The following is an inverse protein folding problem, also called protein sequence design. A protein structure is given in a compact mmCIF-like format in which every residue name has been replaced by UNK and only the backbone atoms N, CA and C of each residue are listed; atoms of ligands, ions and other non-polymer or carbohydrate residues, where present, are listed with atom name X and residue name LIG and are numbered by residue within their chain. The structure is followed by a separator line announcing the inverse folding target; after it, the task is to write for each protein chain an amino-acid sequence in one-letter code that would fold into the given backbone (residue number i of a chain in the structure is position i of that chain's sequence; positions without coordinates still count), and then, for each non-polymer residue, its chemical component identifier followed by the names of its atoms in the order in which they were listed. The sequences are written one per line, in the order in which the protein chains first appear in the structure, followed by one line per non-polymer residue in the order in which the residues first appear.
data_IF_340535184920
#
_entry.id   IF_340535184920
#
_cell.length_a   1.000
_cell.length_b   1.000
_cell.length_c   1.000
_cell.angle_alpha   90.00
_cell.angle_beta   90.00
_cell.angle_gamma   90.00
#
_symmetry.space_group_name_H-M   'P 1'
#
loop_
_entity.id
_entity.type
_entity.pdbx_description
1 polymer ?
#
# COMPACT_ATOMS: atom_id res chain seq x y z
N UNK A 1 -11.94 23.03 7.30
CA UNK A 1 -12.00 21.56 8.24
C UNK A 1 -12.20 22.08 9.79
N UNK A 2 -12.68 23.38 10.02
CA UNK A 2 -12.14 23.75 11.96
C UNK A 2 -13.43 22.62 12.08
N UNK A 3 -14.31 22.29 11.42
CA UNK A 3 -15.91 21.26 12.24
C UNK A 3 -15.46 19.67 12.41
N UNK A 4 -14.29 19.30 11.62
CA UNK A 4 -13.69 17.82 11.55
C UNK A 4 -13.80 17.21 13.04
N UNK A 5 -14.99 16.28 12.94
CA UNK A 5 -15.25 15.97 14.60
C UNK A 5 -13.82 14.90 15.42
N UNK A 6 -13.68 15.64 16.38
CA UNK A 6 -12.64 14.64 17.40
C UNK A 6 -13.26 13.54 17.79
N UNK A 7 -12.18 12.50 18.00
CA UNK A 7 -12.54 11.69 18.59
C UNK A 7 -12.77 11.32 20.32
N UNK A 8 -13.98 10.93 20.71
CA UNK A 8 -14.52 10.79 22.00
C UNK A 8 -14.16 10.39 22.98
N UNK A 9 -13.05 10.40 24.05
CA UNK A 9 -12.72 9.49 25.07
C UNK A 9 -14.20 8.89 25.69
N UNK A 10 -14.02 7.34 25.94
CA UNK A 10 -15.10 6.67 26.29
C UNK A 10 -15.22 7.05 28.29
N UNK A 11 -16.47 7.47 28.49
CA UNK A 11 -16.36 7.78 30.15
C UNK A 11 -15.96 6.34 30.32
N UNK A 12 -15.29 6.70 31.59
CA UNK A 12 -14.64 4.88 32.64
C UNK A 12 -14.33 4.49 31.88
N UNK A 13 -13.73 4.39 30.66
CA UNK A 13 -12.61 3.36 29.68
C UNK A 13 -11.62 4.45 29.36
N UNK A 14 -10.44 4.73 29.75
CA UNK A 14 -9.38 4.82 29.54
C UNK A 14 -8.49 4.49 28.07
N UNK A 15 -8.13 4.96 27.26
CA UNK A 15 -7.85 4.51 26.00
C UNK A 15 -9.01 3.93 24.93
N UNK A 16 -10.15 3.53 25.26
CA UNK A 16 -11.05 3.83 23.77
C UNK A 16 -12.06 4.50 23.84
N UNK A 17 -11.92 5.09 22.40
CA UNK A 17 -12.76 5.76 21.94
C UNK A 17 -14.15 5.86 20.58
N UNK A 18 -14.97 6.44 21.36
CA UNK A 18 -15.94 7.08 20.14
C UNK A 18 -15.95 7.52 18.74
N UNK A 19 -15.89 7.47 17.78
CA UNK A 19 -14.92 8.06 16.71
C UNK A 19 -16.73 8.75 16.17
N UNK A 20 -16.73 9.83 16.02
CA UNK A 20 -18.06 10.43 15.26
C UNK A 20 -17.70 10.52 13.85
N UNK A 21 -19.65 10.54 13.43
CA UNK A 21 -19.24 10.50 12.01
C UNK A 21 -19.51 11.86 11.84
N UNK A 22 -18.95 12.08 10.38
CA UNK A 22 -18.95 13.80 9.73
C UNK A 22 -20.36 14.07 9.16
N UNK A 23 -21.63 14.18 8.97
CA UNK A 23 -22.66 14.02 8.43
C UNK A 23 -22.16 14.27 7.06
N UNK A 24 -21.77 15.62 6.65
CA UNK A 24 -21.32 16.39 5.14
C UNK A 24 -20.42 15.55 4.56
N UNK A 25 -19.93 14.83 5.00
CA UNK A 25 -18.71 13.40 4.32
C UNK A 25 -19.67 12.83 3.31
N UNK A 26 -21.02 12.18 3.67
CA UNK A 26 -22.01 11.67 2.96
C UNK A 26 -22.36 12.42 1.50
N UNK A 27 -22.35 13.68 1.59
CA UNK A 27 -22.91 14.59 0.44
C UNK A 27 -21.67 15.00 0.12
N UNK A 28 -20.08 15.19 0.14
CA UNK A 28 -19.31 15.31 -0.87
C UNK A 28 -19.00 14.17 -1.53
N UNK A 29 -19.35 12.56 -0.70
CA UNK A 29 -18.88 11.54 -1.52
C UNK A 29 -19.73 11.35 -3.18
N UNK A 30 -21.33 11.84 -2.85
CA UNK A 30 -21.89 12.03 -3.75
C UNK A 30 -21.59 12.94 -5.17
N UNK A 31 -21.05 14.43 -4.25
CA UNK A 31 -21.02 15.41 -5.18
C UNK A 31 -20.02 15.36 -6.16
N UNK A 32 -18.48 14.33 -5.58
CA UNK A 32 -17.49 14.05 -6.26
C UNK A 32 -17.77 13.24 -6.98
N UNK A 33 -18.52 12.21 -6.90
CA UNK A 33 -18.93 11.04 -7.40
C UNK A 33 -19.47 11.76 -8.70
N UNK A 34 -20.77 12.13 -8.70
CA UNK A 34 -20.93 13.57 -10.17
C UNK A 34 -19.84 14.12 -10.80
N UNK A 35 -19.41 14.71 -9.48
CA UNK A 35 -18.42 15.61 -10.73
C UNK A 35 -17.21 14.98 -11.27
N UNK A 36 -17.11 13.41 -11.00
CA UNK A 36 -15.87 12.45 -11.57
C UNK A 36 -16.26 12.59 -13.08
N UNK A 37 -17.61 11.99 -13.16
CA UNK A 37 -18.62 12.10 -14.42
C UNK A 37 -19.02 13.34 -15.17
N UNK A 38 -19.34 14.26 -14.71
CA UNK A 38 -19.47 15.34 -15.25
C UNK A 38 -18.46 16.82 -14.15
N UNK A 39 -17.56 16.55 -14.98
CA UNK A 39 -16.68 17.78 -14.30
C UNK A 39 -17.09 19.29 -14.36
N UNK A 40 -17.30 19.65 -13.28
CA UNK A 40 -17.50 21.38 -12.85
C UNK A 40 -16.33 21.83 -12.00
N UNK A 41 -15.88 22.88 -12.94
CA UNK A 41 -14.77 23.53 -12.44
C UNK A 41 -14.72 24.18 -10.55
N UNK A 42 -15.45 25.00 -10.74
CA UNK A 42 -16.28 25.42 -9.01
C UNK A 42 -16.23 24.05 -8.50
N UNK A 43 -16.58 22.86 -8.91
CA UNK A 43 -17.06 22.16 -7.83
C UNK A 43 -15.77 21.01 -7.14
N UNK A 44 -14.63 20.62 -8.82
CA UNK A 44 -13.32 20.12 -8.80
C UNK A 44 -12.63 21.11 -7.85
N UNK A 45 -12.47 22.54 -7.48
CA UNK A 45 -11.40 23.34 -7.26
C UNK A 45 -12.38 23.41 -5.26
N UNK A 46 -13.83 23.50 -4.96
CA UNK A 46 -13.81 23.27 -3.86
C UNK A 46 -13.60 21.93 -3.21
N UNK A 47 -13.86 20.97 -3.69
CA UNK A 47 -13.20 19.27 -3.26
C UNK A 47 -12.04 19.45 -2.92
N UNK A 48 -10.87 19.70 -3.91
CA UNK A 48 -9.68 20.15 -3.62
C UNK A 48 -9.17 20.81 -2.01
N UNK A 49 -9.60 21.66 -2.18
CA UNK A 49 -9.61 23.07 -1.11
C UNK A 49 -10.13 22.57 0.28
N UNK A 50 -11.17 21.80 0.40
CA UNK A 50 -11.95 20.79 1.39
C UNK A 50 -10.96 19.32 2.05
N UNK A 51 -10.66 18.48 0.85
CA UNK A 51 -9.52 17.79 0.92
C UNK A 51 -8.02 18.37 1.34
N UNK A 52 -7.27 18.93 1.16
CA UNK A 52 -6.33 19.89 1.68
C UNK A 52 -6.51 20.39 2.74
N UNK A 53 -7.67 21.12 3.17
CA UNK A 53 -7.36 21.54 4.16
C UNK A 53 -7.65 20.45 5.71
N UNK A 54 -8.42 19.21 4.95
CA UNK A 54 -8.16 18.48 5.90
C UNK A 54 -6.78 17.13 6.46
N UNK A 55 -5.96 17.30 4.96
CA UNK A 55 -4.76 17.13 5.09
C UNK A 55 -3.68 17.66 6.14
N UNK A 56 -3.42 18.85 5.95
CA UNK A 56 -2.84 19.76 6.83
C UNK A 56 -3.44 19.96 7.89
N UNK A 57 -4.77 19.47 8.49
CA UNK A 57 -4.69 19.53 9.81
C UNK A 57 -4.59 17.77 10.76
N UNK A 58 -4.95 16.87 9.47
CA UNK A 58 -4.23 15.44 10.42
C UNK A 58 -2.63 15.89 10.31
N UNK A 59 -1.79 16.37 9.54
CA UNK A 59 -0.27 16.28 9.31
C UNK A 59 -0.02 16.99 10.44
N UNK A 60 -0.73 18.30 11.07
CA UNK A 60 -0.85 18.84 12.43
C UNK A 60 -0.95 18.39 13.68
N UNK A 61 -1.67 16.94 13.56
CA UNK A 61 -2.37 16.51 14.42
C UNK A 61 -3.02 16.90 15.43
N UNK A 62 -4.02 17.26 14.50
CA UNK A 62 -4.81 18.14 15.56
C UNK A 62 -6.40 17.05 15.46
N UNK A 63 -6.55 16.42 14.89
CA UNK A 63 -7.63 15.09 14.90
C UNK A 63 -7.00 13.64 13.86
N UNK A 64 -7.47 12.76 14.62
CA UNK A 64 -7.42 10.94 14.55
C UNK A 64 -8.90 10.64 13.87
N UNK A 65 -9.27 11.22 13.16
CA UNK A 65 -10.43 10.28 13.12
C UNK A 65 -10.51 9.76 11.80
N UNK A 66 -10.52 8.06 11.83
CA UNK A 66 -10.11 7.26 10.73
C UNK A 66 -11.78 7.05 10.17
N UNK A 67 -12.76 7.85 10.19
CA UNK A 67 -14.10 7.72 9.14
C UNK A 67 -13.70 9.20 8.16
N UNK A 68 -13.21 10.37 8.70
CA UNK A 68 -13.33 11.33 7.83
C UNK A 68 -11.68 10.91 7.06
N UNK A 69 -11.06 10.12 7.63
CA UNK A 69 -9.45 9.64 6.74
C UNK A 69 -9.78 8.92 5.85
N UNK A 70 -10.93 7.66 5.82
CA UNK A 70 -10.64 6.72 4.83
C UNK A 70 -11.78 7.16 3.60
N UNK A 71 -12.84 8.45 4.44
CA UNK A 71 -13.28 9.15 3.22
C UNK A 71 -12.69 10.25 2.38
N UNK A 72 -11.36 10.76 3.16
CA UNK A 72 -10.89 11.98 2.03
C UNK A 72 -9.83 10.95 1.15
N UNK A 73 -9.28 9.70 1.19
CA UNK A 73 -9.17 8.50 0.15
C UNK A 73 -9.90 8.46 -0.87
N UNK A 74 -11.45 8.21 -0.30
CA UNK A 74 -12.20 7.86 -1.49
C UNK A 74 -12.64 9.19 -2.07
N UNK A 75 -12.48 10.44 -1.72
CA UNK A 75 -12.63 11.71 -2.05
C UNK A 75 -11.28 12.04 -3.35
N UNK A 76 -10.10 11.58 -2.47
CA UNK A 76 -9.01 11.75 -3.79
C UNK A 76 -9.18 10.91 -5.11
N UNK A 77 -9.73 9.87 -5.25
CA UNK A 77 -9.88 8.93 -6.05
C UNK A 77 -10.79 9.56 -7.08
N UNK A 78 -12.01 10.30 -6.43
CA UNK A 78 -12.85 11.19 -7.78
C UNK A 78 -12.13 12.39 -8.54
N UNK A 79 -10.96 12.26 -8.15
CA UNK A 79 -10.43 14.11 -8.35
C UNK A 79 -9.60 14.05 -10.26
N UNK A 80 -9.83 14.56 -10.89
CA UNK A 80 -9.23 14.77 -12.10
C UNK A 80 -7.91 13.98 -11.89
N UNK A 81 -6.73 13.44 -13.14
CA UNK A 81 -5.65 13.47 -12.57
C UNK A 81 -4.65 14.36 -13.09
N UNK A 82 -5.22 15.79 -13.40
CA UNK A 82 -4.01 16.74 -13.01
C UNK A 82 -4.61 16.65 -11.54
N UNK A 83 -5.12 16.77 -11.31
CA UNK A 83 -5.29 17.62 -9.12
C UNK A 83 -4.77 16.47 -8.48
N UNK A 84 -4.41 15.30 -8.83
CA UNK A 84 -4.32 14.30 -7.90
C UNK A 84 -2.77 14.63 -7.63
N UNK A 85 -2.13 14.80 -6.63
CA UNK A 85 -0.66 15.11 -6.12
C UNK A 85 0.08 14.36 -5.46
N UNK A 86 1.38 14.48 -5.17
CA UNK A 86 2.27 13.36 -4.14
C UNK A 86 1.91 14.02 -3.00
N UNK A 87 1.27 15.36 -2.54
CA UNK A 87 0.44 15.43 -0.89
C UNK A 87 -0.69 14.49 -0.96
N UNK A 88 -1.26 14.04 -1.64
CA UNK A 88 -2.38 13.41 -1.28
C UNK A 88 -1.89 11.79 -1.43
N UNK A 89 -1.06 11.56 -1.45
CA UNK A 89 -0.46 10.39 -1.55
C UNK A 89 0.23 10.32 0.21
N UNK A 90 1.02 11.76 -0.09
CA UNK A 90 2.05 11.12 1.44
C UNK A 90 0.68 11.38 2.40
N UNK A 91 -0.18 12.15 2.37
CA UNK A 91 -1.36 11.53 3.69
C UNK A 91 -1.50 10.42 3.64
N UNK A 92 -1.29 9.13 3.17
CA UNK A 92 -1.79 8.04 3.65
C UNK A 92 -0.73 7.95 4.13
N UNK A 93 0.49 7.98 4.71
CA UNK A 93 1.57 8.15 5.53
C UNK A 93 1.08 8.61 7.08
N UNK A 94 0.83 10.03 6.32
CA UNK A 94 0.27 10.09 8.08
C UNK A 94 -1.06 9.38 9.18
N UNK A 95 -2.13 9.30 8.11
CA UNK A 95 -2.80 8.43 8.69
C UNK A 95 -2.70 6.83 8.95
N UNK A 96 -1.57 6.52 8.50
CA UNK A 96 -0.94 5.12 8.91
C UNK A 96 -0.09 4.97 10.06
N UNK A 97 0.22 6.16 10.41
CA UNK A 97 1.18 6.51 11.90
C UNK A 97 0.50 6.49 13.13
N UNK A 98 -1.04 7.01 12.87
CA UNK A 98 -1.93 7.42 14.17
C UNK A 98 -2.43 6.27 15.03
N UNK A 99 -2.32 6.54 16.32
CA UNK A 99 -3.02 5.51 17.04
C UNK A 99 -4.45 4.80 16.91
N UNK A 100 -5.36 5.27 15.91
CA UNK A 100 -6.09 4.71 16.16
C UNK A 100 -6.56 4.36 14.76
N UNK A 101 -5.81 3.36 14.52
CA UNK A 101 -5.51 2.39 13.04
C UNK A 101 -6.66 2.00 12.26
N UNK A 102 -6.87 1.95 11.69
CA UNK A 102 -8.41 1.63 10.84
C UNK A 102 -8.32 1.07 9.63
N UNK A 103 -8.24 -0.35 9.76
CA UNK A 103 -8.76 -1.42 8.75
C UNK A 103 -9.56 -0.54 7.41
N UNK A 104 -10.61 0.11 7.87
CA UNK A 104 -11.34 0.73 6.42
C UNK A 104 -10.37 1.61 5.85
N UNK A 105 -9.56 2.50 6.18
CA UNK A 105 -8.29 3.22 5.25
C UNK A 105 -7.96 2.24 4.51
N UNK A 106 -7.24 0.92 4.81
CA UNK A 106 -6.90 -0.41 3.74
C UNK A 106 -8.07 -0.47 2.78
N UNK A 107 -9.58 -0.37 3.37
CA UNK A 107 -10.41 -0.59 2.41
C UNK A 107 -10.18 0.28 1.09
N UNK A 108 -10.30 1.30 1.53
CA UNK A 108 -10.78 2.37 0.63
C UNK A 108 -9.16 3.09 -0.46
N UNK A 109 -8.37 2.32 0.12
CA UNK A 109 -6.94 2.17 -1.03
C UNK A 109 -7.74 1.26 -1.59
N UNK A 110 -7.62 0.06 -1.49
CA UNK A 110 -7.97 -1.59 -1.90
C UNK A 110 -9.01 -1.11 -3.41
N UNK A 111 -10.27 -0.46 -2.88
CA UNK A 111 -11.50 -0.29 -3.84
C UNK A 111 -11.48 1.05 -4.31
N UNK A 112 -10.69 1.83 -4.10
CA UNK A 112 -10.91 3.27 -4.59
C UNK A 112 -9.40 3.89 -5.12
N UNK A 113 -8.75 4.04 -4.40
CA UNK A 113 -7.54 4.82 -4.35
C UNK A 113 -6.82 4.70 -5.80
N UNK A 114 -5.73 2.72 -5.40
CA UNK A 114 -5.01 2.05 -6.03
C UNK A 114 -5.41 1.93 -7.88
N UNK A 115 -6.98 1.29 -7.61
CA UNK A 115 -7.66 1.25 -8.84
C UNK A 115 -7.78 2.65 -9.78
N UNK A 116 -7.89 3.65 -9.24
CA UNK A 116 -7.87 4.84 -9.68
C UNK A 116 -6.50 5.36 -10.50
N UNK A 117 -5.23 5.24 -9.58
CA UNK A 117 -4.11 5.62 -10.17
C UNK A 117 -3.52 4.48 -11.12
N UNK A 118 -4.24 3.30 -11.02
CA UNK A 118 -3.79 2.80 -12.10
C UNK A 118 -4.46 3.18 -13.82
N UNK A 119 -5.51 3.39 -13.14
CA UNK A 119 -6.82 3.42 -14.63
C UNK A 119 -6.10 4.55 -15.01
N UNK A 120 -5.93 5.76 -14.50
CA UNK A 120 -5.05 7.19 -14.80
C UNK A 120 -3.66 7.13 -15.19
N UNK A 121 -3.23 5.86 -15.41
CA UNK A 121 -1.65 5.25 -15.36
C UNK A 121 -0.60 6.48 -14.93
N UNK A 122 -0.95 6.36 -13.32
CA UNK A 122 -0.32 7.75 -12.30
C UNK A 122 0.59 6.98 -11.59
N UNK A 123 2.28 6.33 -12.90
CA UNK A 123 2.94 5.50 -12.30
C UNK A 123 3.63 5.77 -11.00
N UNK A 124 3.96 7.20 -11.13
CA UNK A 124 4.69 8.05 -10.06
C UNK A 124 4.47 8.13 -8.84
N UNK A 125 2.72 8.66 -8.31
CA UNK A 125 1.92 8.16 -7.48
C UNK A 125 2.11 6.60 -6.83
N UNK A 126 1.68 6.00 -7.66
CA UNK A 126 1.57 4.35 -7.33
C UNK A 126 2.98 4.18 -6.65
N UNK A 127 4.08 3.94 -7.28
CA UNK A 127 5.63 3.96 -6.37
C UNK A 127 5.70 4.56 -5.51
N UNK A 128 5.85 5.94 -5.34
CA UNK A 128 5.40 7.03 -3.65
C UNK A 128 4.57 5.85 -2.82
N UNK A 129 3.23 5.63 -3.39
CA UNK A 129 1.89 4.71 -2.74
C UNK A 129 2.99 3.65 -1.83
N UNK A 130 3.26 3.01 -2.80
CA UNK A 130 4.38 1.34 -2.46
C UNK A 130 5.59 1.78 -1.08
N UNK A 131 6.35 2.86 -1.63
CA UNK A 131 7.23 2.88 -0.41
C UNK A 131 6.63 3.79 0.75
N UNK A 132 5.36 4.22 1.19
CA UNK A 132 4.25 3.91 2.21
C UNK A 132 3.94 2.95 2.91
N UNK A 133 3.02 1.98 2.09
CA UNK A 133 2.03 1.18 2.42
C UNK A 133 3.00 0.17 2.45
N UNK A 134 4.07 -0.20 1.80
CA UNK A 134 5.57 -1.55 2.55
C UNK A 134 6.73 -1.08 3.06
N UNK A 135 5.87 -0.14 4.19
CA UNK A 135 6.56 -0.02 5.08
C UNK A 135 6.40 -0.76 6.31
N UNK A 136 7.47 -1.19 7.63
CA UNK A 136 7.21 -1.80 8.60
C UNK A 136 7.81 -1.11 10.07
N UNK A 137 7.14 -1.49 11.16
CA UNK A 137 7.68 -1.05 12.43
C UNK A 137 8.49 -2.72 13.05
N UNK A 138 9.37 -2.32 13.69
CA UNK A 138 9.73 -3.53 14.90
C UNK A 138 8.54 -3.79 15.68
N UNK A 139 8.20 -5.38 16.22
CA UNK A 139 7.44 -5.32 16.64
C UNK A 139 7.88 -4.71 18.88
N UNK A 140 7.15 -4.58 19.21
CA UNK A 140 7.61 -5.05 20.43
C UNK A 140 7.93 -6.06 21.07
N UNK A 141 8.93 -5.57 22.23
CA UNK A 141 9.97 -6.71 22.61
C UNK A 141 9.07 -8.06 22.88
N UNK A 142 7.61 -7.87 23.58
CA UNK A 142 6.54 -9.28 23.76
C UNK A 142 6.13 -9.93 22.36
N UNK A 143 6.22 -9.63 21.11
CA UNK A 143 4.88 -9.80 20.35
C UNK A 143 5.93 -11.10 20.11
N UNK A 144 5.04 -12.21 19.70
CA UNK A 144 5.45 -13.26 18.76
C UNK A 144 5.95 -12.81 17.36
N UNK A 145 5.29 -11.56 16.65
CA UNK A 145 5.62 -11.04 15.34
C UNK A 145 7.22 -10.26 15.73
N UNK A 146 7.59 -10.59 14.52
CA UNK A 146 9.02 -9.50 14.84
C UNK A 146 8.60 -8.16 13.80
N UNK A 147 8.14 -8.06 12.74
CA UNK A 147 8.01 -7.28 11.71
C UNK A 147 6.56 -6.43 11.95
N UNK A 148 5.52 -5.75 12.12
CA UNK A 148 4.67 -4.88 11.74
C UNK A 148 4.78 -4.19 10.72
N UNK A 149 3.61 -4.62 9.31
CA UNK A 149 3.68 -3.49 8.56
C UNK A 149 2.51 -1.96 8.91
N UNK A 150 2.78 -1.17 8.21
CA UNK A 150 1.58 0.15 8.63
C UNK A 150 0.76 -0.38 8.65
N UNK A 151 0.26 -1.08 7.81
CA UNK A 151 -1.38 -1.56 7.28
C UNK A 151 -1.59 -3.09 7.70
N UNK A 152 -2.64 -3.05 8.49
CA UNK A 152 -3.05 -4.67 9.17
C UNK A 152 -2.82 -5.74 7.74
N UNK A 153 -1.96 -6.52 8.21
CA UNK A 153 -1.48 -7.78 7.11
C UNK A 153 -2.58 -7.93 5.88
N UNK A 154 -3.59 -9.11 6.78
CA UNK A 154 -4.67 -9.36 5.53
C UNK A 154 -5.32 -8.00 4.76
N UNK A 155 -5.38 -6.47 5.18
CA UNK A 155 -5.31 -6.14 3.98
C UNK A 155 -4.53 -5.34 3.10
N UNK A 156 -3.11 -5.35 3.55
CA UNK A 156 -2.21 -5.24 2.78
C UNK A 156 -2.10 -6.66 1.77
N UNK A 157 -2.34 -7.81 2.36
CA UNK A 157 -2.26 -8.89 1.33
C UNK A 157 -3.38 -8.41 0.15
N UNK A 158 -4.32 -8.64 0.73
CA UNK A 158 -5.56 -8.55 -0.15
C UNK A 158 -5.23 -7.18 -1.39
N UNK A 159 -4.83 -6.03 -0.88
CA UNK A 159 -4.51 -4.96 -1.51
C UNK A 159 -4.02 -5.04 -2.56
N UNK A 160 -2.44 -5.62 -2.50
CA UNK A 160 -1.32 -5.95 -3.07
C UNK A 160 -1.88 -7.22 -4.12
N UNK A 161 -2.73 -8.17 -3.38
CA UNK A 161 -2.83 -9.32 -4.42
C UNK A 161 -4.33 -9.18 -5.45
N UNK A 162 -5.00 -8.02 -5.30
CA UNK A 162 -6.44 -7.78 -5.77
C UNK A 162 -5.39 -7.34 -7.48
N UNK A 163 -4.32 -6.15 -7.34
CA UNK A 163 -4.09 -5.47 -8.35
C UNK A 163 -2.45 -5.47 -8.78
N UNK A 164 -1.69 -6.69 -8.40
CA UNK A 164 -0.32 -7.35 -8.56
C UNK A 164 0.12 -7.14 -9.82
N UNK A 165 -1.39 -7.90 -11.01
CA UNK A 165 -0.95 -7.94 -12.37
C UNK A 165 -1.26 -6.49 -12.74
N UNK A 166 -1.98 -6.04 -12.93
CA UNK A 166 -1.76 -4.25 -13.03
C UNK A 166 -0.88 -3.33 -13.07
N UNK A 167 -0.12 -3.75 -11.60
CA UNK A 167 1.06 -2.98 -11.00
C UNK A 167 2.28 -3.22 -11.63
N UNK A 168 2.39 -4.49 -12.09
CA UNK A 168 3.49 -5.49 -12.52
C UNK A 168 3.41 -4.80 -14.26
N UNK A 169 2.02 -4.59 -14.55
CA UNK A 169 2.36 -4.16 -15.89
C UNK A 169 2.60 -2.43 -16.19
N UNK A 170 2.10 -1.94 -15.18
CA UNK A 170 2.03 -0.15 -15.41
C UNK A 170 3.42 0.17 -14.70
N UNK A 171 3.92 -0.29 -13.53
CA UNK A 171 5.39 0.43 -12.48
C UNK A 171 6.39 -0.61 -12.45
N UNK A 172 6.15 -2.38 -12.99
CA UNK A 172 7.17 -3.19 -13.83
C UNK A 172 8.61 -3.24 -12.67
N UNK A 173 9.90 -3.61 -13.07
CA UNK A 173 10.82 -3.46 -12.46
C UNK A 173 10.81 -2.10 -10.73
N UNK A 174 10.49 -1.11 -11.68
CA UNK A 174 10.24 -0.17 -10.29
C UNK A 174 9.56 -0.36 -8.74
N UNK A 175 8.40 -0.99 -9.32
CA UNK A 175 7.86 -1.42 -8.44
C UNK A 175 8.27 -2.76 -7.17
N UNK A 176 9.05 -3.55 -8.23
CA UNK A 176 9.49 -4.81 -7.55
C UNK A 176 10.81 -4.64 -6.48
N UNK A 177 11.59 -3.17 -7.58
CA UNK A 177 12.49 -2.61 -6.37
C UNK A 177 12.38 -2.32 -5.21
N UNK A 178 11.42 -1.86 -4.99
CA UNK A 178 10.89 -1.21 -3.67
C UNK A 178 10.82 -2.08 -3.06
N UNK A 179 9.74 -3.48 -3.36
CA UNK A 179 10.06 -4.66 -2.76
C UNK A 179 11.39 -5.33 -2.25
N UNK A 180 12.14 -5.49 -3.11
CA UNK A 180 13.42 -6.09 -2.89
C UNK A 180 14.15 -5.15 -2.20
N UNK A 181 14.10 -4.24 -2.01
CA UNK A 181 14.60 -3.03 -0.78
C UNK A 181 14.12 -4.19 0.51
N UNK A 182 12.78 -3.65 0.66
CA UNK A 182 12.22 -4.30 1.79
C UNK A 182 12.91 -5.66 2.51
N UNK A 183 12.68 -6.97 1.06
CA UNK A 183 13.52 -7.94 1.81
C UNK A 183 15.24 -7.93 2.23
N UNK A 184 15.77 -6.89 1.69
CA UNK A 184 17.24 -6.32 2.00
C UNK A 184 17.31 -6.02 3.29
N UNK A 185 16.42 -5.03 3.79
CA UNK A 185 16.12 -4.52 4.90
C UNK A 185 15.92 -5.79 5.83
N UNK A 186 15.52 -6.52 5.42
CA UNK A 186 14.31 -7.33 6.58
C UNK A 186 15.70 -8.46 6.90
N UNK A 187 16.27 -8.80 5.49
CA UNK A 187 17.65 -9.71 5.47
C UNK A 187 18.60 -9.01 6.83
N UNK A 188 19.18 -8.12 6.35
CA UNK A 188 19.96 -7.78 7.48
C UNK A 188 19.65 -7.43 8.66
N UNK A 189 18.60 -7.17 9.18
CA UNK A 189 18.16 -7.19 10.56
C UNK A 189 17.80 -8.91 11.08
N UNK A 190 17.68 -9.26 10.52
CA UNK A 190 17.58 -11.12 10.71
C UNK A 190 17.81 -12.12 9.79
N UNK A 191 19.14 -12.38 9.43
CA UNK A 191 19.81 -13.49 8.91
C UNK A 191 19.04 -15.14 8.55
N UNK A 192 17.58 -15.05 9.55
CA UNK A 192 17.19 -16.33 9.38
C UNK A 192 15.55 -16.25 8.96
N UNK A 193 15.06 -14.76 8.87
CA UNK A 193 13.62 -14.20 8.67
C UNK A 193 13.65 -14.86 6.96
N UNK A 194 14.61 -15.09 6.16
CA UNK A 194 13.64 -15.84 4.76
C UNK A 194 14.47 -16.84 4.95
N UNK A 195 15.10 -17.64 6.04
CA UNK A 195 15.43 -19.03 6.14
C UNK A 195 14.72 -20.39 4.92
N UNK A 196 15.05 -21.44 4.87
CA UNK A 196 14.41 -22.33 4.04
C UNK A 196 13.34 -22.76 4.65
N UNK A 197 13.86 -23.20 5.93
CA UNK A 197 12.56 -23.69 7.21
C UNK A 197 11.67 -23.16 7.07
N UNK A 198 11.60 -21.45 6.91
CA UNK A 198 10.93 -20.55 7.51
C UNK A 198 9.98 -20.39 6.17
N UNK A 199 10.63 -20.53 4.80
CA UNK A 199 9.95 -20.42 3.61
C UNK A 199 10.51 -21.21 2.58
N UNK A 200 9.60 -22.49 2.76
CA UNK A 200 9.85 -23.56 2.05
C UNK A 200 9.66 -23.32 0.18
N UNK A 201 8.76 -22.63 -0.03
CA UNK A 201 8.77 -22.64 -1.38
C UNK A 201 8.13 -20.93 -1.49
N UNK A 202 8.74 -20.48 -2.98
CA UNK A 202 8.10 -19.39 -3.87
C UNK A 202 6.63 -19.28 -4.20
N UNK A 203 5.99 -20.69 -4.18
CA UNK A 203 5.06 -20.79 -5.06
C UNK A 203 3.77 -20.41 -4.17
N UNK A 204 2.63 -20.10 -4.59
CA UNK A 204 1.69 -20.18 -3.38
C UNK A 204 1.19 -21.57 -3.31
N UNK A 205 0.84 -22.32 -2.15
CA UNK A 205 1.45 -23.65 -1.89
C UNK A 205 1.16 -23.99 -0.72
N UNK A 206 0.42 -25.00 0.05
CA UNK A 206 -0.09 -25.50 1.09
C UNK A 206 0.93 -25.56 1.77
N UNK A 207 2.22 -25.52 1.87
CA UNK A 207 3.90 -25.34 2.63
C UNK A 207 3.80 -24.50 3.43
N UNK A 208 2.92 -22.96 2.45
CA UNK A 208 3.22 -22.14 3.36
C UNK A 208 2.10 -21.82 4.40
N UNK A 209 2.07 -21.97 6.00
CA UNK A 209 1.68 -21.77 6.81
C UNK A 209 1.46 -20.73 7.41
N UNK A 210 2.27 -20.13 7.28
CA UNK A 210 2.05 -18.66 7.59
C UNK A 210 2.08 -17.71 6.32
N UNK A 211 1.43 -17.51 5.67
CA UNK A 211 1.25 -16.79 4.22
C UNK A 211 0.89 -15.22 4.62
N UNK A 212 -0.04 -15.01 6.08
CA UNK A 212 0.03 -13.64 6.40
C UNK A 212 1.04 -12.74 6.79
N UNK A 213 2.13 -13.14 7.32
CA UNK A 213 3.18 -12.49 7.78
C UNK A 213 3.72 -11.70 6.87
N UNK A 214 4.69 -10.43 7.36
CA UNK A 214 4.64 -9.65 6.39
C UNK A 214 5.80 -10.24 5.28
N UNK A 215 6.73 -10.96 5.59
CA UNK A 215 8.32 -11.47 4.99
C UNK A 215 6.96 -12.40 3.28
N UNK A 216 6.43 -12.88 3.94
CA UNK A 216 5.37 -13.50 2.53
C UNK A 216 4.62 -12.54 2.19
N UNK A 217 3.85 -11.49 2.30
CA UNK A 217 3.75 -10.12 1.69
C UNK A 217 4.50 -10.05 0.76
N UNK A 218 5.82 -9.44 1.08
CA UNK A 218 6.25 -8.99 0.64
C UNK A 218 6.96 -9.86 -0.69
N UNK A 219 7.33 -10.97 -0.31
CA UNK A 219 7.90 -11.75 -1.32
C UNK A 219 7.06 -11.86 -2.77
N UNK A 220 5.31 -12.44 -1.97
CA UNK A 220 4.54 -13.03 -3.05
C UNK A 220 4.37 -10.83 -4.22
N UNK A 221 4.67 -9.94 -3.55
CA UNK A 221 4.44 -8.75 -4.02
C UNK A 221 5.87 -8.71 -5.30
N UNK A 222 6.80 -8.55 -4.72
CA UNK A 222 7.94 -9.13 -5.93
C UNK A 222 7.51 -10.32 -6.90
N UNK A 223 7.42 -11.36 -6.48
CA UNK A 223 7.30 -12.35 -7.24
C UNK A 223 6.06 -12.18 -8.71
N UNK A 224 5.00 -11.50 -8.23
CA UNK A 224 3.54 -11.63 -8.84
C UNK A 224 4.01 -9.66 -10.25
N UNK A 225 4.87 -9.19 -9.33
CA UNK A 225 4.95 -8.10 -10.13
C UNK A 225 6.47 -8.37 -11.73
N UNK A 226 7.36 -8.79 -10.85
CA UNK A 226 7.93 -9.87 -11.76
C UNK A 226 7.70 -10.77 -12.70
N UNK A 227 6.33 -11.73 -12.29
CA UNK A 227 5.55 -12.54 -13.42
C UNK A 227 5.03 -11.49 -14.59
N UNK A 228 4.54 -10.06 -14.22
CA UNK A 228 3.66 -9.20 -15.54
C UNK A 228 4.73 -7.86 -15.91
N UNK A 229 6.18 -7.93 -15.27
CA UNK A 229 7.10 -6.88 -15.82
C UNK A 229 7.33 -7.09 -17.17
N UNK A 230 7.45 -5.94 -17.96
CA UNK A 230 7.92 -6.07 -19.40
C UNK A 230 9.48 -6.47 -19.53
N UNK A 231 10.00 -7.81 -20.59
CA UNK A 231 10.47 -8.56 -20.32
C UNK A 231 12.16 -7.68 -20.67
N UNK A 232 12.22 -6.90 -21.46
CA UNK A 232 13.63 -6.20 -21.31
C UNK A 232 14.32 -6.19 -19.73
N UNK A 233 13.63 -4.82 -19.42
CA UNK A 233 13.67 -4.51 -17.95
C UNK A 233 13.68 -5.52 -17.02
N UNK A 234 12.69 -6.77 -17.06
CA UNK A 234 12.92 -7.37 -15.91
C UNK A 234 14.30 -8.77 -16.21
N UNK A 235 14.63 -8.81 -17.02
CA UNK A 235 16.16 -9.64 -18.08
C UNK A 235 17.35 -9.00 -16.69
N UNK A 236 17.45 -7.64 -17.23
CA UNK A 236 18.45 -7.26 -16.32
C UNK A 236 18.39 -7.64 -14.80
N UNK A 237 17.38 -6.95 -13.95
CA UNK A 237 16.94 -7.41 -12.77
C UNK A 237 17.22 -8.80 -12.52
N UNK A 238 16.87 -9.35 -12.59
CA UNK A 238 16.89 -11.03 -12.62
C UNK A 238 18.08 -11.86 -12.93
N UNK A 239 18.83 -11.26 -13.79
CA UNK A 239 20.35 -11.18 -13.96
C UNK A 239 21.47 -10.56 -12.39
N UNK A 240 20.84 -9.22 -12.01
CA UNK A 240 21.52 -8.81 -11.15
C UNK A 240 20.87 -9.91 -9.44
N UNK A 241 19.68 -10.24 -9.40
CA UNK A 241 18.93 -10.95 -8.16
C UNK A 241 19.94 -12.36 -8.40
N UNK A 242 20.54 -13.18 -9.49
CA UNK A 242 20.87 -14.42 -9.83
C UNK A 242 22.19 -14.04 -9.11
N UNK A 243 23.05 -13.55 -8.62
CA UNK A 243 24.86 -12.93 -8.61
C UNK A 243 25.06 -12.73 -7.27
N UNK A 244 24.49 -11.66 -6.81
CA UNK A 244 24.38 -10.77 -5.68
C UNK A 244 23.49 -10.79 -5.24
N UNK A 245 22.93 -11.75 -4.15
CA UNK A 245 21.41 -11.13 -3.44
C UNK A 245 21.30 -12.12 -2.18
N UNK A 246 20.58 -11.89 -1.56
CA UNK A 246 20.31 -12.79 -0.43
C UNK A 246 19.29 -14.21 -0.98
N UNK A 247 19.24 -15.11 -0.35
CA UNK A 247 19.03 -16.16 -0.99
C UNK A 247 17.76 -16.04 -1.76
N UNK A 248 16.35 -16.12 -0.83
CA UNK A 248 15.72 -15.65 -0.78
C UNK A 248 15.54 -14.37 -2.70
N UNK A 249 16.28 -13.93 -2.64
CA UNK A 249 15.79 -13.58 -3.46
C UNK A 249 15.95 -14.03 -5.19
N UNK A 250 17.28 -14.89 -5.06
CA UNK A 250 17.75 -16.29 -5.58
C UNK A 250 16.41 -16.79 -6.50
N UNK A 251 15.98 -17.25 -5.38
CA UNK A 251 14.75 -18.03 -5.51
C UNK A 251 13.64 -17.72 -6.18
N UNK A 252 13.55 -16.14 -6.10
CA UNK A 252 12.53 -15.92 -6.83
C UNK A 252 12.72 -15.59 -7.87
N UNK A 253 13.74 -15.44 -8.29
CA UNK A 253 14.27 -15.04 -9.56
C UNK A 253 14.21 -16.17 -10.49
N UNK A 254 14.78 -17.15 -9.96
CA UNK A 254 14.39 -18.62 -10.33
C UNK A 254 13.33 -19.06 -10.54
N UNK A 255 12.49 -18.72 -9.64
CA UNK A 255 11.00 -18.98 -9.75
C UNK A 255 10.18 -18.43 -11.25
N UNK A 256 10.69 -16.84 -11.42
CA UNK A 256 10.25 -16.25 -12.06
C UNK A 256 11.24 -16.76 -13.51
N UNK A 257 12.13 -17.41 -13.78
CA UNK A 257 12.71 -17.41 -14.95
C UNK A 257 12.23 -19.34 -15.51
N UNK A 258 11.94 -19.73 -14.24
CA UNK A 258 11.08 -21.08 -14.40
C UNK A 258 9.57 -20.84 -15.39
N UNK A 259 8.99 -19.45 -14.17
CA UNK A 259 7.34 -19.30 -14.84
C UNK A 259 7.31 -18.75 -16.48
N UNK A 260 8.64 -18.18 -16.89
CA UNK A 260 8.67 -17.41 -18.30
C UNK A 260 10.07 -18.14 -18.60
N UNK A 261 10.05 -18.86 -18.99
CA UNK A 261 11.09 -20.42 -19.34
C UNK A 261 11.30 -19.49 -20.51
N UNK A 262 10.50 -19.11 -21.92
CA UNK A 262 10.73 -19.31 -23.24
C UNK A 262 11.33 -17.74 -23.20
N UNK A 263 10.83 -16.90 -22.13
CA UNK A 263 11.61 -15.52 -22.41
C UNK A 263 13.00 -15.07 -21.50
N UNK A 264 13.55 -16.21 -20.66
CA UNK A 264 14.15 -16.07 -19.99
C UNK A 264 15.63 -17.09 -19.34
N UNK A 265 15.26 -18.28 -20.18
CA UNK A 265 15.24 -19.67 -20.03
C UNK A 265 17.18 -19.01 -20.62
N UNK A 266 17.91 -18.47 -20.80
CA UNK A 266 18.59 -18.76 -20.78
C UNK A 266 19.79 -17.66 -20.06
N UNK A 267 19.09 -17.28 -19.44
CA UNK A 267 20.12 -16.54 -17.65
C UNK A 267 20.23 -17.93 -17.09
#
# INVERSE_FOLDING_TARGET
AENNPVPIEVKNQPGFFTIPRWPILGYLKNLAKKNSEEPRQEVTKFLIEFIDSIIENETKGKVDNFRTNETIIELISYLPKSEIKEKHINFVSTITETKLKSTLVAVKLKDYLIPRLLSIQAKDLLLTLFQIILNFKDAPKNSHKKYIPMFERYWLKKTLDQHSKAIGQLCGVSAAKIGIAKIKELAEKDKNEFSVWRIPCIEDHEQRIRNDEYAYIIIDFVRDILLSAETEAARDLLGELLIDSPEILRRIALHTINRRYNEFGEL
#
